data_IF_156501957374
#
_entry.id   IF_156501957374
#
_cell.length_a   1.000
_cell.length_b   1.000
_cell.length_c   1.000
_cell.angle_alpha   90.00
_cell.angle_beta   90.00
_cell.angle_gamma   90.00
#
_symmetry.space_group_name_H-M   'P 1'
#
loop_
_entity.id
_entity.type
_entity.pdbx_description
1 polymer ?
#
# COMPACT_ATOMS: atom_id res chain seq x y z
N UNK A 1 6.38 -30.67 -5.74
CA UNK A 1 5.87 -29.96 -7.20
C UNK A 1 5.20 -28.60 -6.56
N UNK A 2 5.61 -27.77 -5.00
CA UNK A 2 4.63 -26.77 -4.81
C UNK A 2 5.64 -25.20 -4.04
N UNK A 3 5.72 -24.79 -5.27
CA UNK A 3 6.48 -23.16 -5.11
C UNK A 3 5.95 -22.39 -5.91
N UNK A 4 4.43 -22.64 -6.85
CA UNK A 4 4.04 -21.87 -7.70
C UNK A 4 3.54 -20.42 -7.94
N UNK A 5 2.89 -20.32 -6.51
CA UNK A 5 2.04 -19.15 -6.70
C UNK A 5 2.87 -17.84 -6.30
N UNK A 6 3.98 -17.99 -5.49
CA UNK A 6 4.78 -17.33 -5.28
C UNK A 6 5.99 -16.63 -6.72
N UNK A 7 6.19 -17.59 -7.28
CA UNK A 7 7.19 -17.27 -8.58
C UNK A 7 6.26 -16.63 -9.58
N UNK A 8 5.21 -17.07 -9.69
CA UNK A 8 3.58 -16.90 -10.87
C UNK A 8 3.87 -15.45 -9.92
N UNK A 9 3.37 -15.03 -8.73
CA UNK A 9 3.25 -12.99 -8.27
C UNK A 9 4.36 -12.38 -8.39
N UNK A 10 5.79 -13.15 -8.32
CA UNK A 10 6.91 -12.29 -8.54
C UNK A 10 6.84 -11.72 -10.17
N UNK A 11 6.44 -12.73 -11.39
CA UNK A 11 6.50 -12.55 -12.44
C UNK A 11 5.67 -11.61 -12.82
N UNK A 12 4.48 -11.38 -11.53
CA UNK A 12 3.29 -10.45 -12.53
C UNK A 12 3.77 -9.19 -11.90
N UNK A 13 4.61 -9.16 -10.95
CA UNK A 13 4.79 -7.94 -10.07
C UNK A 13 5.96 -6.96 -11.16
N UNK A 14 6.86 -7.87 -11.71
CA UNK A 14 7.73 -7.57 -12.59
C UNK A 14 7.30 -6.67 -13.88
N UNK A 15 6.16 -7.76 -14.16
CA UNK A 15 5.28 -7.44 -15.37
C UNK A 15 4.69 -5.89 -15.53
N UNK A 16 4.34 -5.95 -14.14
CA UNK A 16 3.76 -4.26 -13.45
C UNK A 16 4.20 -3.15 -13.40
N UNK A 17 5.68 -3.16 -12.73
CA UNK A 17 6.57 -2.49 -12.73
C UNK A 17 6.94 -2.37 -13.96
N UNK A 18 7.41 -2.85 -15.05
CA UNK A 18 7.72 -2.53 -16.61
C UNK A 18 6.78 -2.02 -16.94
N UNK A 19 5.42 -1.78 -17.38
CA UNK A 19 4.51 -1.13 -17.37
C UNK A 19 4.35 -0.07 -17.01
N UNK A 20 4.61 -0.11 -15.74
CA UNK A 20 4.38 1.57 -15.27
C UNK A 20 5.27 2.39 -15.85
N UNK A 21 6.79 1.88 -15.63
CA UNK A 21 7.80 2.30 -16.45
C UNK A 21 7.51 3.04 -17.79
N UNK A 22 6.64 2.25 -18.35
CA UNK A 22 6.38 2.28 -20.15
C UNK A 22 5.29 3.62 -20.00
N UNK A 23 3.96 3.24 -18.92
CA UNK A 23 3.21 4.79 -18.92
C UNK A 23 3.84 6.05 -18.23
N UNK A 24 4.78 6.24 -17.51
CA UNK A 24 5.43 7.34 -16.89
C UNK A 24 5.58 7.91 -17.66
N UNK A 25 7.25 7.34 -18.78
CA UNK A 25 7.50 8.10 -20.25
C UNK A 25 6.79 8.36 -21.11
N UNK A 26 5.13 8.08 -21.47
CA UNK A 26 3.88 8.36 -22.04
C UNK A 26 3.61 9.31 -21.43
N UNK A 27 3.09 9.80 -20.13
CA UNK A 27 2.99 10.64 -19.36
C UNK A 27 3.55 12.10 -19.58
N UNK A 28 5.00 11.73 -19.47
CA UNK A 28 6.18 12.55 -19.23
C UNK A 28 6.01 13.46 -20.78
N UNK A 29 5.71 12.57 -21.90
CA UNK A 29 5.92 12.69 -23.12
C UNK A 29 4.90 13.89 -23.70
N UNK A 30 3.64 13.57 -22.69
CA UNK A 30 2.13 14.44 -23.26
C UNK A 30 2.08 15.72 -21.85
N UNK A 31 3.88 15.90 -21.25
CA UNK A 31 3.51 17.05 -20.06
C UNK A 31 2.17 16.69 -19.21
N UNK A 32 2.24 15.33 -18.35
CA UNK A 32 1.50 15.54 -17.99
C UNK A 32 1.62 15.40 -16.11
N UNK A 33 2.60 16.26 -15.75
CA UNK A 33 3.00 16.21 -14.41
C UNK A 33 2.72 15.48 -13.30
N UNK A 34 1.45 15.73 -13.12
CA UNK A 34 0.28 15.37 -12.01
C UNK A 34 0.02 13.52 -12.28
N UNK A 35 0.30 13.07 -13.31
CA UNK A 35 -0.12 11.75 -13.64
C UNK A 35 1.13 11.02 -13.47
N UNK A 36 2.21 12.06 -14.42
CA UNK A 36 3.54 11.02 -14.35
C UNK A 36 4.16 10.59 -12.75
N UNK A 37 3.68 11.93 -12.09
CA UNK A 37 3.85 12.31 -10.30
C UNK A 37 3.71 10.48 -9.45
N UNK A 38 1.79 10.69 -10.15
CA UNK A 38 1.20 9.43 -9.38
C UNK A 38 1.68 7.84 -9.93
N UNK A 39 2.30 7.83 -11.18
CA UNK A 39 2.76 6.67 -12.15
C UNK A 39 4.12 6.68 -11.68
N UNK A 40 4.67 7.61 -11.17
CA UNK A 40 5.87 7.04 -10.57
C UNK A 40 6.26 6.62 -8.91
N UNK A 41 4.97 7.30 -8.01
CA UNK A 41 4.92 6.70 -7.20
C UNK A 41 4.12 5.10 -6.74
N UNK A 42 3.45 4.86 -8.03
CA UNK A 42 3.13 3.49 -8.29
C UNK A 42 4.03 2.40 -8.59
N UNK A 43 5.16 2.87 -9.38
CA UNK A 43 6.12 2.16 -9.31
C UNK A 43 7.31 1.86 -8.10
N UNK A 44 7.52 2.98 -7.32
CA UNK A 44 8.24 3.02 -6.02
C UNK A 44 7.45 1.74 -5.62
N UNK A 45 6.44 1.95 -5.24
CA UNK A 45 5.28 0.92 -4.24
C UNK A 45 5.26 -0.17 -4.82
N UNK A 46 5.48 -0.69 -6.16
CA UNK A 46 5.54 -1.79 -6.74
C UNK A 46 7.25 -2.38 -6.09
N UNK A 47 7.69 -1.61 -6.34
CA UNK A 47 9.49 -2.20 -6.09
C UNK A 47 9.85 -2.80 -4.59
N UNK A 48 9.51 -1.83 -4.10
CA UNK A 48 9.10 -1.56 -2.46
C UNK A 48 8.14 -3.32 -1.81
N UNK A 49 7.57 -3.59 -2.96
CA UNK A 49 6.57 -4.62 -2.70
C UNK A 49 7.50 -5.65 -3.34
N UNK A 50 8.52 -5.97 -4.04
CA UNK A 50 8.63 -7.25 -4.57
C UNK A 50 10.66 -7.59 -3.66
N UNK A 51 11.07 -6.11 -3.36
CA UNK A 51 12.08 -6.32 -2.08
C UNK A 51 11.41 -6.78 -0.39
N UNK A 52 10.09 -6.73 -0.31
CA UNK A 52 9.58 -7.25 1.03
C UNK A 52 9.48 -6.13 1.62
N UNK A 53 9.52 -5.11 1.48
CA UNK A 53 9.86 -3.95 2.45
C UNK A 53 8.47 -3.21 2.70
N UNK A 54 7.60 -3.52 1.80
CA UNK A 54 6.46 -3.75 2.09
C UNK A 54 5.17 -4.68 2.58
N UNK A 55 3.97 -4.58 3.31
CA UNK A 55 3.11 -5.56 3.10
C UNK A 55 2.51 -5.18 1.99
N UNK A 56 1.39 -6.38 1.43
CA UNK A 56 0.78 -6.75 0.07
C UNK A 56 -0.40 -6.20 0.36
N UNK A 57 -0.91 -5.50 1.90
CA UNK A 57 -2.20 -5.55 2.30
C UNK A 57 -1.90 -4.68 2.88
N UNK A 58 -2.06 -3.36 2.83
CA UNK A 58 -2.38 -2.66 3.87
C UNK A 58 -3.25 -2.91 5.34
N UNK A 59 -2.95 -3.21 5.95
CA UNK A 59 -3.49 -3.55 7.08
C UNK A 59 -4.31 -2.26 7.58
N UNK A 60 -5.61 -2.65 7.34
CA UNK A 60 -7.19 -2.01 8.15
C UNK A 60 -6.74 -1.67 9.45
N UNK A 61 -5.50 -0.88 9.94
CA UNK A 61 -5.34 -0.10 10.88
C UNK A 61 -6.96 0.94 11.69
N UNK A 62 -7.22 0.62 10.88
CA UNK A 62 -9.07 1.65 10.63
C UNK A 62 -9.52 1.16 12.30
N UNK A 63 -9.32 0.21 12.32
CA UNK A 63 -9.98 -0.62 13.55
C UNK A 63 -9.36 -0.88 14.95
N UNK A 64 -8.32 0.01 15.25
CA UNK A 64 -7.19 0.13 16.35
C UNK A 64 -8.22 1.26 16.96
N UNK A 65 -9.32 1.53 17.25
CA UNK A 65 -9.91 2.56 17.89
C UNK A 65 -8.75 2.59 18.88
N UNK A 66 -8.36 3.47 19.34
CA UNK A 66 -7.80 3.88 20.11
C UNK A 66 -7.79 2.93 21.85
N UNK A 67 -7.74 2.15 22.26
CA UNK A 67 -7.75 1.24 23.83
C UNK A 67 -8.05 2.59 24.97
N UNK A 68 -8.73 3.53 24.95
CA UNK A 68 -9.18 4.61 25.80
C UNK A 68 -9.99 3.46 26.70
N UNK A 69 -9.86 2.71 27.74
CA UNK A 69 -10.45 2.48 28.76
C UNK A 69 -11.43 3.85 28.92
N UNK A 70 -12.98 3.56 28.78
CA UNK A 70 -13.79 4.55 29.35
C UNK A 70 -13.86 4.06 31.16
N UNK A 71 -13.33 4.37 32.12
CA UNK A 71 -13.70 4.67 33.28
C UNK A 71 -15.01 4.67 33.73
N UNK A 72 -15.96 3.84 34.33
CA UNK A 72 -17.24 3.93 34.32
C UNK A 72 -17.26 5.00 35.70
N UNK A 73 -18.00 6.19 35.46
CA UNK A 73 -18.16 7.31 35.94
C UNK A 73 -18.50 7.15 37.52
N UNK A 74 -17.84 7.60 38.37
CA UNK A 74 -18.30 7.44 39.94
C UNK A 74 -19.31 7.70 40.44
N UNK A 75 -20.27 6.24 41.40
CA UNK A 75 -21.11 7.08 41.94
C UNK A 75 -21.19 7.71 43.16
N UNK A 76 -21.96 9.10 42.33
CA UNK A 76 -21.80 10.77 43.29
C UNK A 76 -23.02 9.73 44.43
N UNK A 77 -22.44 9.80 45.84
CA UNK A 77 -23.31 9.36 47.06
C UNK A 77 -24.33 10.79 47.50
N UNK A 78 -25.28 11.05 47.47
CA UNK A 78 -25.77 12.24 48.27
C UNK A 78 -26.11 11.48 49.87
N UNK A 79 -25.73 13.01 50.48
CA UNK A 79 -25.96 12.73 52.27
C UNK A 79 -27.22 12.88 52.03
#
# INVERSE_FOLDING_TARGET
>A
MRNQPNRRRTETLDYVQSMLGQMRTMAEAERCDMLAYLIEMAYVEVSDIIRGERPLRVQDERNRASGVTLEPSGKVKFQ
#
